data_IF_172828565506
#
_entry.id   IF_172828565506
#
_cell.length_a   1.000
_cell.length_b   1.000
_cell.length_c   1.000
_cell.angle_alpha   90.00
_cell.angle_beta   90.00
_cell.angle_gamma   90.00
#
_symmetry.space_group_name_H-M   'P 1'
#
loop_
_entity.id
_entity.type
_entity.pdbx_description
1 polymer ?
#
# COMPACT_ATOMS: atom_id res chain seq x y z
N UNK A 1 -37.22 21.88 30.10
CA UNK A 1 -36.84 21.40 28.67
C UNK A 1 -35.48 22.03 27.63
N UNK A 2 -34.37 22.18 28.93
CA UNK A 2 -33.38 22.39 27.51
C UNK A 2 -32.22 20.98 27.99
N UNK A 3 -32.39 20.43 28.70
CA UNK A 3 -31.84 18.67 28.37
C UNK A 3 -31.91 17.86 27.40
N UNK A 4 -33.10 17.60 27.00
CA UNK A 4 -33.38 16.92 25.74
C UNK A 4 -32.40 17.51 24.67
N UNK A 5 -32.66 18.81 24.42
CA UNK A 5 -32.16 19.32 23.31
C UNK A 5 -31.27 18.99 23.12
N UNK A 6 -30.03 19.15 24.51
CA UNK A 6 -28.73 18.67 24.06
C UNK A 6 -28.25 17.03 24.02
N UNK A 7 -28.83 16.27 24.63
CA UNK A 7 -29.00 15.00 24.22
C UNK A 7 -29.06 15.05 23.08
N UNK A 8 -30.10 15.23 22.47
CA UNK A 8 -30.44 14.58 20.51
C UNK A 8 -29.61 15.79 19.75
N UNK A 9 -28.63 16.41 20.23
CA UNK A 9 -27.63 17.44 19.59
C UNK A 9 -26.33 15.94 19.42
N UNK A 10 -25.83 15.32 20.44
CA UNK A 10 -24.78 14.73 21.24
C UNK A 10 -25.01 13.85 19.84
N UNK A 11 -26.26 12.75 20.15
CA UNK A 11 -26.67 12.05 19.25
C UNK A 11 -26.39 11.84 17.83
N UNK A 12 -26.54 13.27 17.58
CA UNK A 12 -26.64 13.25 15.64
C UNK A 12 -25.25 13.51 15.28
N UNK A 13 -24.46 13.98 16.22
CA UNK A 13 -22.52 14.05 16.21
C UNK A 13 -22.33 12.17 15.87
N UNK A 14 -22.57 11.49 16.94
CA UNK A 14 -21.92 10.54 16.98
C UNK A 14 -22.35 9.62 15.27
N UNK A 15 -23.41 10.04 15.38
CA UNK A 15 -24.03 9.43 13.59
C UNK A 15 -23.53 9.48 12.73
N UNK A 16 -22.81 10.87 12.60
CA UNK A 16 -22.18 11.39 11.41
C UNK A 16 -20.76 10.84 11.72
N UNK A 17 -20.04 10.61 12.11
CA UNK A 17 -18.49 9.42 12.65
C UNK A 17 -19.06 8.45 11.98
N UNK A 18 -20.25 7.73 12.19
CA UNK A 18 -20.18 6.27 11.48
C UNK A 18 -20.17 6.43 10.17
N UNK A 19 -21.18 7.27 9.37
CA UNK A 19 -21.27 7.16 7.73
C UNK A 19 -19.89 7.68 7.03
N UNK A 20 -19.42 8.17 7.90
CA UNK A 20 -17.89 8.78 7.32
C UNK A 20 -16.75 7.10 6.87
N UNK A 21 -16.91 6.50 7.64
CA UNK A 21 -16.22 5.10 7.42
C UNK A 21 -16.65 4.14 6.08
N UNK A 22 -17.93 4.54 5.65
CA UNK A 22 -18.70 3.45 4.25
C UNK A 22 -18.21 3.69 2.70
N UNK A 23 -17.54 5.20 2.73
CA UNK A 23 -17.01 5.80 1.49
C UNK A 23 -15.42 5.22 1.24
N UNK A 24 -14.46 4.72 2.19
CA UNK A 24 -13.35 3.67 1.49
C UNK A 24 -13.73 2.48 0.48
N UNK A 25 -13.70 2.85 -0.69
CA UNK A 25 -13.60 2.20 -1.79
C UNK A 25 -12.78 1.34 -1.36
N UNK A 26 -13.49 -0.13 -1.72
CA UNK A 26 -12.82 -1.15 -1.61
C UNK A 26 -12.17 -1.44 -2.46
N UNK A 27 -10.54 -1.35 -2.27
CA UNK A 27 -9.69 -1.53 -4.00
C UNK A 27 -10.40 -2.90 -4.69
N UNK A 28 -10.61 -2.56 -5.75
CA UNK A 28 -10.81 -3.86 -6.54
C UNK A 28 -10.67 -4.89 -5.82
N UNK A 29 -11.02 -5.68 -5.18
CA UNK A 29 -10.85 -7.56 -4.65
C UNK A 29 -9.63 -7.83 -5.77
N UNK A 30 -8.18 -7.80 -5.34
CA UNK A 30 -7.36 -8.24 -6.63
C UNK A 30 -7.75 -9.72 -7.31
N UNK A 31 -7.88 -9.98 -8.68
CA UNK A 31 -8.13 -11.03 -9.20
C UNK A 31 -6.80 -12.06 -8.39
N UNK A 32 -7.20 -13.44 -8.14
CA UNK A 32 -6.80 -14.36 -7.78
C UNK A 32 -5.71 -14.82 -9.04
N UNK A 33 -4.97 -13.62 -9.41
CA UNK A 33 -3.83 -14.03 -10.55
C UNK A 33 -2.32 -14.01 -9.34
N UNK A 34 -2.04 -15.31 -10.14
CA UNK A 34 -0.60 -15.43 -9.67
C UNK A 34 0.58 -14.74 -10.58
N UNK A 35 1.08 -13.67 -9.44
CA UNK A 35 2.07 -12.70 -10.22
C UNK A 35 3.19 -13.21 -10.92
N UNK A 36 2.95 -13.08 -12.47
CA UNK A 36 4.38 -13.29 -12.75
C UNK A 36 5.44 -12.79 -12.61
N UNK A 37 6.98 -13.50 -12.69
CA UNK A 37 7.85 -13.05 -12.30
C UNK A 37 8.32 -12.08 -13.51
N UNK A 38 9.24 -10.87 -13.04
CA UNK A 38 9.74 -10.21 -13.84
C UNK A 38 10.97 -10.12 -13.72
N UNK A 39 12.36 -9.85 -14.23
CA UNK A 39 13.72 -10.02 -14.14
C UNK A 39 14.00 -8.46 -13.12
N UNK A 40 13.50 -7.77 -13.07
CA UNK A 40 13.57 -6.38 -12.46
C UNK A 40 14.37 -4.93 -13.19
N UNK A 41 14.19 -4.03 -12.60
CA UNK A 41 14.93 -2.82 -12.78
C UNK A 41 15.74 -2.89 -11.37
N UNK A 42 16.86 -2.37 -11.03
CA UNK A 42 17.74 -2.27 -9.94
C UNK A 42 17.00 -0.92 -9.38
N UNK A 43 17.26 -0.12 -10.61
CA UNK A 43 16.64 1.55 -9.76
C UNK A 43 15.07 1.60 -9.52
N UNK A 44 13.90 0.39 -9.68
CA UNK A 44 12.77 0.70 -8.53
C UNK A 44 12.79 -0.04 -7.21
N UNK A 45 13.65 -1.15 -7.03
CA UNK A 45 14.17 -2.02 -6.25
C UNK A 45 14.67 -0.76 -4.83
N UNK A 46 15.93 0.13 -5.30
CA UNK A 46 16.25 1.21 -4.56
C UNK A 46 15.46 1.98 -4.61
N UNK A 47 14.70 2.63 -5.01
CA UNK A 47 13.60 3.68 -4.93
C UNK A 47 12.28 3.25 -4.39
N UNK A 48 12.19 1.82 -4.13
CA UNK A 48 10.97 1.17 -3.19
C UNK A 48 11.63 1.61 -1.71
N UNK A 49 13.26 1.14 -1.57
CA UNK A 49 13.62 0.89 -0.59
C UNK A 49 13.84 2.31 -0.08
N UNK A 50 13.96 3.25 -0.75
CA UNK A 50 14.11 4.87 -0.36
C UNK A 50 12.65 4.81 0.52
N UNK A 51 12.04 4.72 -0.24
CA UNK A 51 10.36 5.21 0.45
C UNK A 51 9.91 4.38 1.54
N UNK A 52 10.18 3.48 1.79
CA UNK A 52 10.15 2.32 2.95
C UNK A 52 10.62 2.93 4.05
N UNK A 53 11.80 2.93 3.94
CA UNK A 53 12.71 3.94 4.84
C UNK A 53 12.11 5.05 5.36
N UNK A 54 11.97 5.81 4.73
CA UNK A 54 11.02 6.97 4.93
C UNK A 54 9.95 6.61 5.82
N UNK A 55 8.59 6.04 5.16
CA UNK A 55 7.49 5.75 6.04
C UNK A 55 7.96 4.91 7.31
N UNK A 56 9.10 4.19 7.23
CA UNK A 56 9.31 3.18 8.71
C UNK A 56 10.07 4.42 9.38
N UNK A 57 10.84 4.83 9.28
CA UNK A 57 11.41 6.40 10.25
C UNK A 57 12.83 5.48 10.42
N UNK A 58 13.22 4.28 9.52
CA UNK A 58 14.61 3.83 9.42
C UNK A 58 15.55 4.21 8.33
N UNK A 59 16.92 3.94 8.45
CA UNK A 59 17.90 4.33 7.35
C UNK A 59 18.25 3.42 6.49
N UNK A 60 18.41 3.38 5.08
CA UNK A 60 18.09 2.87 4.36
C UNK A 60 18.46 1.54 4.27
N UNK A 61 19.77 1.43 4.77
CA UNK A 61 20.51 -0.11 4.86
C UNK A 61 20.25 -0.34 5.88
N UNK A 62 19.40 -0.44 6.94
CA UNK A 62 18.62 -0.53 7.91
C UNK A 62 17.41 -2.23 7.36
N UNK A 63 17.10 -0.91 6.20
CA UNK A 63 15.43 -1.68 5.33
C UNK A 63 16.06 -2.86 4.72
N UNK A 64 17.57 -2.73 4.02
CA UNK A 64 18.02 -3.55 2.89
C UNK A 64 18.71 -4.85 3.25
N UNK A 65 18.61 -4.30 5.17
CA UNK A 65 19.63 -5.75 5.83
C UNK A 65 17.73 -6.48 6.39
N UNK A 66 16.93 -5.86 6.43
CA UNK A 66 15.82 -6.62 7.15
C UNK A 66 14.55 -6.92 5.74
N UNK A 67 14.34 -6.19 5.32
CA UNK A 67 13.02 -6.30 3.80
C UNK A 67 14.25 -6.93 2.48
N UNK A 68 13.41 -8.19 2.15
CA UNK A 68 14.20 -8.56 0.52
C UNK A 68 13.19 -8.21 -0.61
N UNK A 69 13.67 -7.91 -1.72
CA UNK A 69 12.67 -7.41 -2.59
C UNK A 69 12.18 -9.16 -3.40
N UNK A 70 10.83 -8.33 -4.01
CA UNK A 70 10.07 -9.63 -4.60
C UNK A 70 9.34 -8.80 -5.79
N UNK A 71 10.03 -8.82 -6.97
CA UNK A 71 9.56 -8.76 -8.03
C UNK A 71 8.23 -9.39 -8.56
N UNK A 72 7.71 -8.39 -9.44
CA UNK A 72 6.13 -8.86 -9.84
C UNK A 72 5.59 -8.50 -10.91
N UNK A 73 5.38 -8.77 -11.98
CA UNK A 73 4.31 -8.07 -13.05
C UNK A 73 2.81 -8.53 -12.50
N UNK A 74 2.05 -6.97 -12.60
CA UNK A 74 0.76 -7.23 -12.11
C UNK A 74 0.22 -6.81 -13.86
N UNK A 75 -0.29 -7.36 -14.63
CA UNK A 75 -0.88 -7.31 -16.05
C UNK A 75 -2.39 -6.74 -15.78
N UNK A 76 -2.38 -4.93 -16.40
CA UNK A 76 -3.89 -4.47 -16.55
C UNK A 76 -4.83 -4.80 -17.41
N UNK A 77 -5.56 -4.81 -16.84
CA UNK A 77 -6.84 -5.27 -18.00
C UNK A 77 -7.14 -5.15 -19.38
N UNK A 78 -6.48 -3.61 -19.84
CA UNK A 78 -6.34 -3.11 -20.97
C UNK A 78 -4.89 -3.64 -21.22
N UNK A 79 -4.35 -4.85 -22.30
CA UNK A 79 -4.04 -5.33 -23.59
C UNK A 79 -2.58 -4.90 -23.60
N UNK A 80 -1.79 -5.13 -22.69
CA UNK A 80 -0.50 -5.37 -22.68
C UNK A 80 0.65 -4.35 -22.14
N UNK A 81 -0.18 -3.28 -20.91
CA UNK A 81 0.31 -2.26 -20.34
C UNK A 81 0.40 -3.12 -19.15
N UNK A 82 1.47 -3.56 -18.49
CA UNK A 82 1.69 -3.86 -16.82
C UNK A 82 2.06 -3.12 -15.91
N UNK A 83 2.35 -3.19 -14.62
CA UNK A 83 2.81 -2.75 -13.86
C UNK A 83 3.81 -3.56 -12.92
N UNK A 84 5.35 -2.80 -13.27
CA UNK A 84 5.93 -3.65 -12.47
C UNK A 84 6.06 -3.39 -11.24
N UNK A 85 6.05 -4.63 -10.33
CA UNK A 85 6.30 -4.06 -9.20
C UNK A 85 6.94 -4.75 -8.01
N UNK A 86 7.40 -3.91 -6.84
CA UNK A 86 8.25 -4.27 -5.86
C UNK A 86 7.88 -5.06 -4.47
N UNK A 87 7.43 -5.86 -4.31
CA UNK A 87 7.11 -5.99 -2.76
C UNK A 87 8.44 -6.22 -1.57
N UNK A 88 8.21 -5.59 -0.82
CA UNK A 88 9.75 -5.76 0.05
C UNK A 88 8.61 -6.78 1.10
N UNK A 89 9.67 -7.66 1.06
CA UNK A 89 8.90 -9.00 1.72
C UNK A 89 9.94 -8.62 3.43
N UNK A 90 9.39 -8.76 4.69
CA UNK A 90 10.16 -9.13 5.63
C UNK A 90 10.10 -10.27 5.97
N UNK A 91 11.04 -11.19 6.84
CA UNK A 91 10.92 -12.57 7.29
C UNK A 91 10.36 -13.02 7.88
N UNK A 92 9.66 -13.96 8.36
CA UNK A 92 8.23 -14.34 8.87
C UNK A 92 8.75 -14.30 10.79
N UNK A 93 7.94 -13.84 10.92
CA UNK A 93 7.47 -13.26 12.65
C UNK A 93 8.68 -12.20 12.97
N UNK A 94 9.40 -11.47 11.88
CA UNK A 94 9.27 -10.18 11.97
C UNK A 94 8.18 -8.95 12.33
N UNK A 95 8.80 -8.31 13.25
CA UNK A 95 7.53 -6.73 13.26
C UNK A 95 7.83 -5.96 11.71
N UNK A 96 6.26 -5.30 10.96
CA UNK A 96 7.04 -4.86 9.97
C UNK A 96 6.11 -5.10 9.00
N UNK A 97 5.26 -3.60 8.28
CA UNK A 97 4.63 -4.30 7.02
C UNK A 97 5.57 -4.71 5.84
N UNK A 98 4.62 -5.41 5.27
CA UNK A 98 5.48 -5.50 3.67
C UNK A 98 5.06 -4.93 2.61
N UNK A 99 5.66 -3.49 2.23
CA UNK A 99 4.78 -2.94 1.28
C UNK A 99 5.09 -3.46 0.25
N UNK A 100 4.01 -2.69 -1.17
CA UNK A 100 4.31 -3.28 -2.48
C UNK A 100 4.13 -1.68 -2.95
N UNK A 101 5.11 -1.84 -4.12
CA UNK A 101 5.17 -0.41 -4.88
C UNK A 101 5.52 -0.61 -6.09
N UNK A 102 4.15 -0.14 -6.75
CA UNK A 102 3.93 -0.58 -8.60
C UNK A 102 4.35 0.72 -9.53
N UNK A 103 5.13 0.26 -10.10
CA UNK A 103 5.54 1.70 -11.32
C UNK A 103 5.02 0.84 -13.05
N UNK A 104 5.08 1.77 -13.45
CA UNK A 104 4.55 1.63 -14.86
C UNK A 104 6.18 0.93 -15.27
N UNK A 105 5.45 0.17 -16.66
CA UNK A 105 6.92 -0.71 -17.07
C UNK A 105 7.83 0.18 -18.03
N UNK A 106 7.49 0.95 -18.58
CA UNK A 106 7.81 1.74 -19.58
C UNK A 106 8.33 3.15 -19.05
N UNK A 107 8.12 3.45 -17.41
CA UNK A 107 8.47 4.49 -16.94
C UNK A 107 9.22 4.41 -15.11
N UNK A 108 9.83 4.68 -14.64
CA UNK A 108 10.70 4.73 -13.57
C UNK A 108 9.20 5.98 -12.55
N UNK A 109 7.80 5.73 -13.36
CA UNK A 109 6.84 6.30 -12.30
C UNK A 109 6.37 5.12 -11.52
N UNK A 110 5.61 5.88 -10.02
CA UNK A 110 4.98 4.96 -9.12
C UNK A 110 3.74 5.55 -9.51
N UNK A 111 2.86 4.28 -9.84
CA UNK A 111 1.25 4.35 -10.10
C UNK A 111 0.61 3.96 -8.92
N UNK A 112 1.30 3.04 -7.99
CA UNK A 112 0.44 2.80 -6.98
C UNK A 112 1.55 2.24 -5.85
N UNK A 113 0.53 2.43 -4.59
CA UNK A 113 1.56 2.07 -3.31
C UNK A 113 0.40 1.37 -2.51
N UNK A 114 1.16 0.08 -2.51
CA UNK A 114 0.08 -0.24 -0.95
C UNK A 114 0.90 -0.47 0.27
N UNK A 115 1.50 0.12 0.91
CA UNK A 115 2.21 0.19 2.28
C UNK A 115 1.37 0.79 3.49
N UNK A 116 0.41 0.56 3.32
CA UNK A 116 0.01 0.90 4.71
C UNK A 116 -0.02 0.31 5.71
N UNK A 117 0.77 0.99 7.15
CA UNK A 117 1.51 0.74 8.03
C UNK A 117 0.20 0.27 9.34
N UNK A 118 -0.12 -0.75 9.46
CA UNK A 118 -1.41 -1.73 10.69
C UNK A 118 -0.26 -1.17 12.06
#
# INVERSE_FOLDING_TARGET
>A
MRIVTVVLFLAAIGLAFVAGYGLRRSAPSASPYDPEYWPGSEAQIDDAYRRWAVKAGEPVDQVKGMWFPQLMFLPTRNQGIGLSCVKLRIERGAIGGSPVYCYDNDTMKLVAEYSDVE
#
